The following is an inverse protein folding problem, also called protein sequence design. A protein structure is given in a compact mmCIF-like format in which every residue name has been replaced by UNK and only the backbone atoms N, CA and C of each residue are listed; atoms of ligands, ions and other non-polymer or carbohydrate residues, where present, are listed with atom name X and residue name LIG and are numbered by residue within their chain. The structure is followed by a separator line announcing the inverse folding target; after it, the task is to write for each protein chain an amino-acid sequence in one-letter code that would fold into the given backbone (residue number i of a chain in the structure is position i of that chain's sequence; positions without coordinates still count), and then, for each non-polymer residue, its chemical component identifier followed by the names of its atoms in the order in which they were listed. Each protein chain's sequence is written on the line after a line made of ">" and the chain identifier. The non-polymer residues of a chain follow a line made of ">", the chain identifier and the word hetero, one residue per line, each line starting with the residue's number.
data_IF_925913334262
#
_entry.id   IF_925913334262
#
_cell.length_a   1.000
_cell.length_b   1.000
_cell.length_c   1.000
_cell.angle_alpha   90.00
_cell.angle_beta   90.00
_cell.angle_gamma   90.00
#
_symmetry.space_group_name_H-M   'P 1'
#
loop_
_entity.id
_entity.type
_entity.pdbx_description
1 polymer ?
#
# COMPACT_ATOMS: atom_id res chain seq x y z
N UNK A 1 15.07 -3.70 -14.24
CA UNK A 1 15.68 -4.64 -12.62
C UNK A 1 15.74 -6.07 -13.49
N UNK A 2 16.69 -6.60 -12.48
CA UNK A 2 16.58 -8.47 -12.15
C UNK A 2 15.36 -9.07 -11.85
N UNK A 3 15.58 -10.27 -12.67
CA UNK A 3 14.07 -11.02 -12.27
C UNK A 3 14.55 -11.24 -10.40
N UNK A 4 13.45 -11.66 -10.24
CA UNK A 4 13.51 -11.25 -8.39
C UNK A 4 13.13 -12.37 -8.47
N UNK A 5 12.52 -13.61 -9.03
CA UNK A 5 12.09 -14.74 -8.46
C UNK A 5 10.73 -14.76 -7.66
N UNK A 6 10.50 -15.61 -6.43
CA UNK A 6 9.17 -15.80 -5.98
C UNK A 6 9.27 -14.97 -4.95
N UNK A 7 8.69 -13.65 -4.73
CA UNK A 7 8.34 -12.29 -3.97
C UNK A 7 7.93 -13.12 -2.33
N UNK A 8 8.58 -12.26 -1.32
CA UNK A 8 8.80 -12.73 -0.36
C UNK A 8 8.15 -11.62 0.53
N UNK A 9 8.84 -10.59 0.49
CA UNK A 9 8.84 -9.07 0.91
C UNK A 9 8.63 -8.09 0.41
N UNK A 10 7.90 -7.22 0.98
CA UNK A 10 7.99 -5.31 0.24
C UNK A 10 8.36 -4.77 1.46
N UNK A 11 9.24 -3.54 1.29
CA UNK A 11 9.37 -2.67 2.22
C UNK A 11 9.12 -1.10 1.64
N UNK A 12 7.69 -0.52 2.51
CA UNK A 12 7.93 0.55 2.25
C UNK A 12 7.60 1.87 3.01
N UNK A 13 7.74 2.86 2.48
CA UNK A 13 7.78 3.88 3.69
C UNK A 13 7.88 5.23 2.74
N UNK A 14 7.56 6.69 3.30
CA UNK A 14 7.58 7.81 2.87
C UNK A 14 8.72 8.82 3.98
N UNK A 15 8.98 9.89 3.75
CA UNK A 15 10.32 10.80 4.15
C UNK A 15 9.36 11.61 5.43
N UNK A 16 8.44 11.68 5.57
CA UNK A 16 7.77 12.62 6.14
C UNK A 16 7.06 13.84 6.00
N UNK A 17 7.37 14.04 4.28
CA UNK A 17 7.38 15.53 3.90
C UNK A 17 6.17 15.93 3.43
N UNK A 18 6.26 17.30 3.76
CA UNK A 18 4.58 17.77 3.44
C UNK A 18 3.92 18.06 4.40
N UNK A 19 2.81 18.46 4.54
CA UNK A 19 1.62 18.83 5.31
C UNK A 19 0.72 17.44 5.39
N UNK A 20 0.72 16.69 6.31
CA UNK A 20 -0.38 16.00 6.58
C UNK A 20 -0.01 14.33 5.89
N UNK A 21 1.39 14.29 6.07
CA UNK A 21 2.29 12.79 5.59
C UNK A 21 1.82 11.97 6.82
N UNK A 22 0.70 11.31 6.14
CA UNK A 22 0.05 10.14 7.01
C UNK A 22 -0.63 9.43 6.12
N UNK A 23 -0.22 8.11 6.10
CA UNK A 23 -0.78 6.88 4.65
C UNK A 23 -1.71 5.92 5.49
N UNK A 24 -2.71 5.70 5.66
CA UNK A 24 -3.55 4.24 5.65
C UNK A 24 -3.01 3.54 4.72
N UNK A 25 -2.61 2.50 4.49
CA UNK A 25 -2.04 1.14 3.78
C UNK A 25 -3.07 0.16 3.95
N UNK A 26 -3.79 -0.51 2.85
CA UNK A 26 -4.32 -1.31 2.84
C UNK A 26 -3.50 -2.83 2.70
N UNK A 27 -3.18 -2.58 1.45
CA UNK A 27 -2.34 -3.89 1.17
C UNK A 27 -1.44 -3.11 -0.38
N UNK A 28 -0.01 -4.01 -0.48
CA UNK A 28 0.70 -3.60 -1.75
C UNK A 28 0.06 -4.95 -2.73
N UNK A 29 0.17 -4.83 -3.81
CA UNK A 29 -0.48 -5.65 -4.96
C UNK A 29 1.31 -5.81 -5.78
N UNK A 30 1.89 -6.60 -5.64
CA UNK A 30 2.63 -6.82 -7.13
C UNK A 30 2.71 -7.78 -8.02
N UNK A 31 2.79 -7.54 -9.48
CA UNK A 31 2.38 -8.20 -10.58
C UNK A 31 3.59 -8.37 -10.99
N UNK A 32 3.89 -9.69 -11.83
CA UNK A 32 5.13 -10.25 -12.35
C UNK A 32 4.57 -10.07 -14.15
N UNK A 33 4.90 -9.14 -14.91
CA UNK A 33 4.29 -8.69 -16.21
C UNK A 33 4.64 -9.84 -17.28
N UNK A 34 5.20 -10.83 -16.72
CA UNK A 34 6.00 -11.96 -17.88
C UNK A 34 5.13 -12.96 -17.36
N UNK A 35 5.24 -13.79 -16.13
CA UNK A 35 4.87 -14.43 -15.95
C UNK A 35 3.29 -14.70 -15.74
N UNK A 36 3.11 -13.18 -15.46
CA UNK A 36 1.55 -12.92 -14.69
C UNK A 36 1.17 -13.19 -13.11
N UNK A 37 2.33 -13.79 -12.25
CA UNK A 37 1.87 -14.36 -11.25
C UNK A 37 1.51 -12.96 -10.27
N UNK A 38 0.87 -12.63 -9.24
CA UNK A 38 0.38 -11.58 -9.16
C UNK A 38 0.54 -11.81 -7.07
N UNK A 39 1.12 -10.97 -6.40
CA UNK A 39 1.78 -11.18 -5.06
C UNK A 39 0.84 -10.17 -4.25
N UNK A 40 -0.29 -10.56 -2.96
CA UNK A 40 -0.78 -9.45 -2.33
C UNK A 40 0.26 -9.38 -0.92
N UNK A 41 0.58 -8.45 -0.14
CA UNK A 41 1.48 -7.51 0.76
C UNK A 41 0.17 -7.01 1.73
N UNK A 42 -0.36 -7.96 2.35
CA UNK A 42 -0.99 -6.92 3.67
C UNK A 42 -0.52 -6.22 4.30
N UNK A 43 -1.26 -5.00 4.75
CA UNK A 43 -0.37 -4.19 5.65
C UNK A 43 -1.66 -3.73 6.55
N UNK A 44 -2.57 -2.91 6.14
CA UNK A 44 -3.76 -2.63 7.30
C UNK A 44 -3.34 -1.74 8.44
N UNK A 45 -2.30 -1.00 7.86
CA UNK A 45 -1.60 -0.15 9.20
C UNK A 45 -1.68 1.04 8.58
N UNK A 46 -1.33 2.44 9.86
CA UNK A 46 -0.80 3.74 9.53
C UNK A 46 0.74 3.97 9.52
N UNK A 47 1.27 4.53 8.19
CA UNK A 47 2.61 5.57 7.87
C UNK A 47 2.54 6.61 8.29
N UNK A 48 3.18 7.06 9.65
CA UNK A 48 3.16 8.35 9.94
C UNK A 48 3.69 8.83 11.31
N UNK A 49 3.76 10.18 11.80
CA UNK A 49 4.18 10.49 12.70
C UNK A 49 2.58 10.84 13.60
N UNK A 50 2.47 10.41 14.96
CA UNK A 50 1.53 10.81 15.84
C UNK A 50 0.15 9.76 15.15
N UNK A 51 0.48 8.65 15.04
CA UNK A 51 -0.49 7.62 14.43
C UNK A 51 -0.19 6.36 14.41
N UNK A 52 -1.28 5.06 14.91
CA UNK A 52 -0.49 4.08 15.05
C UNK A 52 0.59 3.74 15.80
N UNK A 53 1.48 3.32 15.38
CA UNK A 53 3.00 3.19 16.34
C UNK A 53 4.22 4.60 16.36
N UNK A 54 3.49 5.42 14.64
CA UNK A 54 4.52 6.52 14.38
C UNK A 54 5.36 5.85 13.01
N UNK A 55 5.49 4.52 12.57
CA UNK A 55 6.30 4.30 11.99
C UNK A 55 6.26 4.78 10.87
N UNK A 56 7.17 5.28 9.78
CA UNK A 56 7.18 5.56 8.68
C UNK A 56 7.39 4.85 7.45
N UNK A 57 7.81 3.43 7.85
CA UNK A 57 8.23 2.14 7.10
C UNK A 57 7.58 1.15 7.93
N UNK A 58 7.61 0.36 6.91
CA UNK A 58 6.67 -0.88 7.26
C UNK A 58 7.00 -2.21 6.35
N UNK A 59 7.56 -3.18 6.80
CA UNK A 59 8.56 -4.64 6.07
C UNK A 59 6.82 -5.27 5.80
N UNK A 60 6.32 -5.58 4.67
CA UNK A 60 5.01 -6.66 4.83
C UNK A 60 5.64 -7.51 3.60
N UNK A 61 5.08 -9.42 4.54
CA UNK A 61 5.34 -10.25 3.85
C UNK A 61 4.30 -10.32 3.22
N UNK A 62 4.47 -11.19 2.11
CA UNK A 62 3.88 -11.40 0.75
C UNK A 62 3.46 -12.62 0.35
N UNK A 63 1.70 -12.89 -0.02
CA UNK A 63 1.29 -14.34 -0.76
C UNK A 63 0.90 -14.19 -2.10
N UNK A 64 1.18 -15.28 -2.85
CA UNK A 64 0.88 -15.61 -4.02
C UNK A 64 -0.44 -15.64 -4.31
N UNK A 65 -1.17 -15.01 -5.38
CA UNK A 65 -2.61 -14.79 -5.11
C UNK A 65 -2.81 -16.03 -5.97
N UNK A 66 -3.80 -17.29 -5.56
CA UNK A 66 -3.99 -18.08 -6.99
C UNK A 66 -5.24 -17.60 -7.21
N UNK A 67 -5.67 -18.24 -8.02
CA UNK A 67 -7.19 -17.32 -9.36
C UNK A 67 -7.80 -17.62 -9.19
N UNK A 68 -8.58 -17.63 -7.69
CA UNK A 68 -9.53 -18.14 -7.27
C UNK A 68 -11.25 -17.04 -7.38
N UNK A 69 -10.92 -16.00 -6.87
CA UNK A 69 -11.91 -14.86 -6.73
C UNK A 69 -10.95 -13.66 -6.76
N UNK A 70 -10.72 -12.73 -8.08
CA UNK A 70 -10.20 -11.87 -8.08
C UNK A 70 -10.17 -11.02 -9.49
N UNK A 71 -11.06 -11.29 -10.82
CA UNK A 71 -11.13 -10.41 -11.80
C UNK A 71 -11.87 -8.95 -11.23
N UNK A 72 -12.51 -8.87 -10.26
CA UNK A 72 -13.74 -7.46 -9.78
C UNK A 72 -13.34 -6.62 -8.92
N UNK A 73 -12.24 -7.07 -8.12
CA UNK A 73 -12.10 -6.42 -6.86
C UNK A 73 -10.61 -5.72 -7.11
N UNK A 74 -9.88 -6.19 -7.90
CA UNK A 74 -8.53 -5.67 -8.11
C UNK A 74 -8.47 -3.94 -8.19
N UNK A 75 -8.00 -3.25 -6.90
CA UNK A 75 -7.57 -1.97 -6.92
C UNK A 75 -8.81 -1.11 -7.72
N UNK A 76 -9.94 -0.79 -7.43
CA UNK A 76 -10.84 0.38 -7.75
C UNK A 76 -10.08 1.35 -6.77
N UNK A 77 -9.26 2.23 -7.57
CA UNK A 77 -8.81 3.52 -6.22
C UNK A 77 -10.32 4.25 -5.80
N UNK A 78 -10.45 4.33 -4.87
CA UNK A 78 -11.36 4.74 -4.06
C UNK A 78 -11.76 6.27 -5.08
N UNK A 79 -13.00 6.40 -5.37
CA UNK A 79 -13.47 7.74 -6.06
C UNK A 79 -12.71 8.82 -5.16
N UNK A 80 -12.23 9.71 -6.30
CA UNK A 80 -11.24 10.83 -5.76
C UNK A 80 -12.08 11.85 -4.21
N UNK A 81 -12.35 11.60 -3.37
CA UNK A 81 -12.69 11.75 -1.99
C UNK A 81 -11.57 13.13 -1.99
N UNK A 82 -12.59 13.86 -1.98
CA UNK A 82 -12.05 15.58 -1.38
C UNK A 82 -11.16 15.37 0.28
N UNK A 83 -10.30 15.53 0.18
CA UNK A 83 -9.50 15.34 1.55
C UNK A 83 -10.45 16.45 2.38
N UNK A 84 -10.64 16.05 3.65
CA UNK A 84 -11.78 16.32 4.11
C UNK A 84 -11.36 17.85 4.61
N UNK A 85 -11.91 18.91 3.64
CA UNK A 85 -11.88 20.45 3.67
C UNK A 85 -11.99 20.96 4.93
N UNK A 86 -11.03 21.03 5.98
CA UNK A 86 -11.28 21.51 7.38
C UNK A 86 -11.12 23.41 7.15
N UNK A 87 -12.22 24.30 6.92
CA UNK A 87 -12.32 25.26 6.97
C UNK A 87 -10.86 26.22 7.62
N UNK A 88 -10.34 26.86 6.80
CA UNK A 88 -9.26 28.03 7.57
C UNK A 88 -10.12 28.39 8.36
N UNK A 89 -9.43 28.13 10.03
CA UNK A 89 -9.94 29.61 11.18
C UNK A 89 -8.76 30.88 11.16
N UNK A 90 -9.19 31.47 10.46
CA UNK A 90 -9.12 33.13 10.68
C UNK A 90 -9.21 33.44 12.09
#
# INVERSE_FOLDING_TARGET
>A
CQNLGKLTTVQMGHDNSGLYAKWLVECVMVRNGITGHTYKFPCGRWLGKGVDDGSLERILVGELVTNTESEDRMCRTPPMQQSPGMMRRF
#
